data_IF_827234866306
#
_entry.id   IF_827234866306
#
_cell.length_a   1.000
_cell.length_b   1.000
_cell.length_c   1.000
_cell.angle_alpha   90.00
_cell.angle_beta   90.00
_cell.angle_gamma   90.00
#
_symmetry.space_group_name_H-M   'P 1'
#
loop_
_entity.id
_entity.type
_entity.pdbx_description
1 polymer ?
#
# COMPACT_ATOMS: atom_id res chain seq x y z
N UNK A 1 32.00 2.99 32.45
CA UNK A 1 31.23 4.62 32.17
C UNK A 1 31.27 4.13 30.85
N UNK A 2 30.40 3.74 30.15
CA UNK A 2 30.26 3.35 28.75
C UNK A 2 29.92 2.45 28.17
N UNK A 3 28.82 2.19 28.10
CA UNK A 3 27.80 1.22 26.92
C UNK A 3 27.84 1.55 26.26
N UNK A 4 28.31 1.10 25.54
CA UNK A 4 28.17 1.09 23.74
C UNK A 4 27.01 0.97 23.04
N UNK A 5 26.31 1.74 22.82
CA UNK A 5 24.82 2.20 21.92
C UNK A 5 25.05 1.19 20.64
N UNK A 6 24.16 0.17 20.69
CA UNK A 6 24.48 -0.61 19.68
C UNK A 6 23.40 0.30 18.73
N UNK A 7 23.95 1.31 17.79
CA UNK A 7 23.26 1.80 16.31
C UNK A 7 23.34 0.26 15.40
N UNK A 8 22.46 -0.38 15.77
CA UNK A 8 21.90 -1.21 14.70
C UNK A 8 21.55 -0.44 13.33
N UNK A 9 22.52 -0.03 12.29
CA UNK A 9 21.65 -0.23 10.45
C UNK A 9 20.90 -0.50 10.29
N UNK A 10 19.14 -0.45 11.42
CA UNK A 10 18.49 -0.82 10.67
C UNK A 10 17.19 0.15 10.02
N UNK A 11 17.75 0.36 8.83
CA UNK A 11 16.47 1.51 8.02
C UNK A 11 15.81 2.35 9.16
N UNK A 12 16.32 3.73 8.73
CA UNK A 12 15.21 5.14 8.67
C UNK A 12 13.72 4.69 8.50
N UNK A 13 13.10 4.65 9.17
CA UNK A 13 12.18 4.29 9.92
C UNK A 13 10.95 5.65 9.42
N UNK A 14 11.44 5.76 7.74
CA UNK A 14 10.50 6.87 7.45
C UNK A 14 9.17 6.54 7.51
N UNK A 15 8.25 6.82 7.87
CA UNK A 15 6.66 6.47 7.78
C UNK A 15 6.42 7.93 7.11
N UNK A 16 6.93 7.00 5.56
CA UNK A 16 6.43 7.59 4.34
C UNK A 16 4.65 7.71 4.09
N UNK A 17 3.67 7.44 4.77
CA UNK A 17 2.59 7.50 4.73
C UNK A 17 1.62 8.20 6.09
N UNK A 18 1.62 9.45 5.63
CA UNK A 18 0.46 9.98 5.77
C UNK A 18 -0.25 10.14 4.55
N UNK A 19 -0.88 8.82 4.59
CA UNK A 19 -1.59 8.68 3.12
C UNK A 19 -2.92 9.31 3.27
N UNK A 20 -3.50 10.21 2.30
CA UNK A 20 -4.53 10.58 2.09
C UNK A 20 -5.68 9.83 2.00
N UNK A 21 -6.46 9.89 2.66
CA UNK A 21 -7.65 8.84 2.45
C UNK A 21 -8.70 8.68 1.46
N UNK A 22 -8.09 8.11 -0.10
CA UNK A 22 -8.92 7.35 -0.77
C UNK A 22 -8.78 5.43 -0.52
N UNK A 23 -9.83 5.02 -0.03
CA UNK A 23 -10.15 3.85 -0.42
C UNK A 23 -9.52 2.58 -0.44
N UNK A 24 -9.60 2.15 0.70
CA UNK A 24 -10.31 0.89 1.46
C UNK A 24 -10.46 0.75 2.47
N UNK A 25 -11.35 -0.19 2.60
CA UNK A 25 -12.71 -0.70 3.40
C UNK A 25 -12.03 -0.23 4.84
N UNK A 26 -12.47 -0.08 6.25
CA UNK A 26 -12.12 0.92 7.49
C UNK A 26 -10.85 -0.68 8.18
N UNK A 27 -10.18 0.88 8.40
CA UNK A 27 -9.37 0.14 9.71
C UNK A 27 -7.72 0.16 8.96
N UNK A 28 -7.30 1.02 8.18
CA UNK A 28 -5.82 1.26 7.73
C UNK A 28 -4.76 1.49 9.13
N UNK A 29 -5.79 1.46 10.62
CA UNK A 29 -4.81 1.95 11.51
C UNK A 29 -4.19 0.87 12.47
N UNK A 30 -5.37 -0.51 12.48
CA UNK A 30 -5.26 -1.41 13.23
C UNK A 30 -4.34 -2.36 12.60
N UNK A 31 -3.89 -2.56 11.21
CA UNK A 31 -3.69 -3.69 10.27
C UNK A 31 -1.70 -3.49 10.53
N UNK A 32 -1.46 -1.87 10.37
CA UNK A 32 0.29 -1.89 10.18
C UNK A 32 0.96 -1.87 11.21
N UNK A 33 0.31 -1.87 12.60
CA UNK A 33 1.18 -2.49 13.75
C UNK A 33 1.30 -4.20 13.79
N UNK A 34 0.63 -4.52 13.34
CA UNK A 34 0.77 -6.47 13.34
C UNK A 34 1.94 -6.71 12.35
N UNK A 35 2.38 -5.64 11.31
CA UNK A 35 3.57 -5.68 10.46
C UNK A 35 5.07 -5.69 10.82
N UNK A 36 4.59 -4.24 11.83
CA UNK A 36 6.17 -3.79 12.50
C UNK A 36 6.49 -4.33 14.26
N UNK A 37 5.58 -5.26 14.86
CA UNK A 37 5.30 -5.42 16.43
C UNK A 37 5.80 -6.56 15.94
N UNK A 38 7.45 -6.79 15.85
CA UNK A 38 8.35 -7.68 16.13
C UNK A 38 8.44 -8.50 17.60
N UNK A 39 8.11 -9.51 18.14
CA UNK A 39 8.12 -10.35 19.71
C UNK A 39 10.17 -9.38 20.14
N UNK A 40 10.74 -8.95 19.16
CA UNK A 40 12.17 -7.95 18.99
C UNK A 40 11.68 -6.24 19.32
N UNK A 41 10.68 -6.12 18.55
CA UNK A 41 10.30 -4.76 19.18
C UNK A 41 9.25 -4.62 20.08
N UNK A 42 8.44 -5.79 20.70
CA UNK A 42 7.65 -5.50 21.43
C UNK A 42 9.06 -5.79 22.97
N UNK A 43 9.95 -6.17 22.72
CA UNK A 43 11.41 -6.77 23.70
C UNK A 43 11.74 -5.05 24.44
N UNK A 44 12.04 -4.24 23.22
CA UNK A 44 12.55 -3.02 23.12
C UNK A 44 11.73 -1.93 23.23
N UNK A 45 10.38 -1.86 23.04
CA UNK A 45 9.46 -1.11 23.71
C UNK A 45 9.13 -0.92 24.98
N UNK A 46 9.35 -2.14 25.33
CA UNK A 46 9.61 -2.63 27.00
C UNK A 46 10.74 -2.19 27.89
N UNK A 47 11.68 -2.17 27.30
CA UNK A 47 12.72 -1.64 27.46
C UNK A 47 12.87 0.24 27.36
N UNK A 48 11.91 0.76 26.65
CA UNK A 48 11.60 2.13 26.64
C UNK A 48 12.81 2.48 25.39
N UNK A 49 13.59 1.43 24.61
CA UNK A 49 14.50 1.65 23.36
C UNK A 49 13.69 2.01 22.28
N UNK A 50 12.72 2.29 22.43
CA UNK A 50 11.92 2.49 20.30
C UNK A 50 11.42 4.70 20.67
N UNK A 51 12.50 5.13 19.98
CA UNK A 51 11.97 6.01 19.25
C UNK A 51 11.67 5.95 17.72
N UNK A 52 10.30 7.53 17.65
CA UNK A 52 9.49 7.64 16.63
C UNK A 52 10.02 9.00 16.31
N UNK A 53 10.69 9.13 15.37
CA UNK A 53 11.61 10.73 15.75
C UNK A 53 10.48 11.78 14.38
N UNK A 54 9.84 10.64 13.84
CA UNK A 54 8.99 11.61 12.59
C UNK A 54 7.70 11.71 13.15
N UNK A 55 7.36 10.92 14.05
CA UNK A 55 5.72 10.75 14.16
C UNK A 55 4.39 12.09 14.06
N UNK A 56 5.65 13.20 15.01
CA UNK A 56 4.74 14.16 14.78
C UNK A 56 4.98 15.61 13.41
N UNK A 57 5.35 15.02 12.20
CA UNK A 57 5.46 15.27 11.06
C UNK A 57 4.47 14.76 9.92
N UNK A 58 4.30 15.43 8.77
CA UNK A 58 3.34 15.36 7.96
C UNK A 58 3.93 14.90 6.80
N UNK A 59 3.65 14.10 5.69
CA UNK A 59 4.15 13.66 4.80
C UNK A 59 5.07 14.23 3.84
N UNK A 60 4.79 15.38 3.51
CA UNK A 60 5.17 16.82 3.08
C UNK A 60 6.26 17.70 3.65
N UNK A 61 6.51 17.19 5.24
CA UNK A 61 7.22 17.80 5.84
C UNK A 61 8.09 16.98 6.18
N UNK A 62 8.22 15.85 5.81
CA UNK A 62 9.16 14.70 6.03
C UNK A 62 9.85 14.95 4.86
N UNK A 63 9.19 14.71 3.72
CA UNK A 63 9.88 15.27 2.72
C UNK A 63 11.07 16.12 2.00
N UNK A 64 10.09 17.88 2.68
CA UNK A 64 11.08 18.61 2.84
C UNK A 64 13.03 18.60 3.75
N UNK A 65 12.47 17.74 5.66
CA UNK A 65 13.56 17.52 6.31
C UNK A 65 14.05 16.59 5.40
N UNK A 66 14.15 15.59 4.36
CA UNK A 66 14.86 14.70 3.63
C UNK A 66 15.77 15.70 2.63
N UNK A 67 14.83 16.53 1.95
CA UNK A 67 15.79 17.51 1.07
C UNK A 67 16.59 18.17 1.38
N UNK A 68 16.46 19.10 2.81
CA UNK A 68 17.27 19.85 3.73
C UNK A 68 18.58 18.58 4.11
N UNK A 69 18.32 17.22 4.46
CA UNK A 69 19.38 16.47 4.59
C UNK A 69 20.40 15.64 3.28
N UNK A 70 20.09 16.11 2.28
CA UNK A 70 20.40 16.14 1.16
C UNK A 70 20.57 14.79 0.28
N UNK A 71 19.57 14.24 0.63
CA UNK A 71 18.53 13.10 -0.28
C UNK A 71 18.00 13.57 -1.22
N UNK A 72 18.50 12.83 -2.73
CA UNK A 72 17.93 12.72 -4.04
C UNK A 72 16.50 12.84 -3.97
N UNK A 73 16.17 14.23 -4.69
CA UNK A 73 15.22 14.42 -5.34
C UNK A 73 13.47 12.89 -5.26
N UNK A 74 14.49 12.27 -6.11
CA UNK A 74 13.93 11.10 -7.05
C UNK A 74 13.79 10.00 -5.72
N UNK A 75 14.16 9.70 -4.40
CA UNK A 75 13.93 9.04 -3.27
C UNK A 75 13.05 9.38 -2.70
N UNK A 76 12.52 10.72 -2.49
CA UNK A 76 11.91 11.62 -1.71
C UNK A 76 10.77 11.41 -2.05
N UNK A 77 10.46 12.18 -3.42
CA UNK A 77 9.15 11.88 -4.14
C UNK A 77 8.74 10.75 -5.00
N UNK A 78 9.46 9.37 -4.69
CA UNK A 78 8.83 8.28 -5.01
C UNK A 78 7.91 8.07 -4.92
N UNK A 79 6.54 7.17 -5.73
CA UNK A 79 5.09 7.10 -5.42
C UNK A 79 5.51 5.96 -4.15
N UNK A 80 4.68 5.79 -3.22
CA UNK A 80 4.75 4.90 -2.39
C UNK A 80 4.47 3.34 -2.85
N UNK A 81 5.18 2.61 -2.29
CA UNK A 81 5.01 0.94 -2.61
C UNK A 81 5.09 0.03 -1.67
N UNK A 82 3.96 -1.29 -1.65
CA UNK A 82 3.31 -1.97 -1.03
C UNK A 82 4.39 -2.52 -0.34
N UNK A 83 3.82 -2.99 1.14
CA UNK A 83 5.08 -3.57 1.52
C UNK A 83 5.12 -5.28 1.21
N UNK A 84 4.20 -5.71 1.13
CA UNK A 84 4.48 -7.03 0.37
C UNK A 84 4.27 -7.01 -1.17
N UNK A 85 4.91 -5.77 -1.38
CA UNK A 85 5.85 -5.65 -2.73
C UNK A 85 4.53 -6.48 -4.23
N UNK A 86 5.10 -6.84 -5.19
CA UNK A 86 4.57 -7.36 -6.35
C UNK A 86 3.66 -8.70 -6.01
N UNK A 87 3.91 -8.96 -5.26
CA UNK A 87 2.96 -10.39 -4.35
C UNK A 87 1.43 -10.16 -4.35
N UNK A 88 1.05 -8.81 -4.36
CA UNK A 88 -0.51 -8.10 -4.19
C UNK A 88 -0.91 -8.24 -5.58
N UNK A 89 0.49 -7.67 -6.92
CA UNK A 89 0.12 -7.18 -7.92
C UNK A 89 -0.21 -8.69 -9.07
N UNK A 90 0.17 -10.24 -8.26
CA UNK A 90 0.21 -11.08 -9.64
C UNK A 90 -1.13 -11.51 -8.72
N UNK A 91 -2.45 -12.21 -9.72
CA UNK A 91 -3.37 -12.75 -9.63
C UNK A 91 -2.95 -14.00 -9.55
N UNK A 92 -2.92 -14.85 -8.60
CA UNK A 92 -3.24 -16.10 -8.05
C UNK A 92 -4.29 -17.03 -7.92
N UNK A 93 -4.75 -17.62 -8.96
CA UNK A 93 -5.51 -19.02 -9.09
C UNK A 93 -5.27 -20.34 -9.44
N UNK A 94 -5.37 -21.34 -8.80
CA UNK A 94 -5.07 -22.79 -8.92
C UNK A 94 -6.80 -23.59 -9.79
N UNK A 95 -7.76 -22.30 -10.33
CA UNK A 95 -9.01 -22.83 -10.60
C UNK A 95 -9.51 -21.25 -11.54
N UNK A 96 -10.23 -21.28 -12.71
CA UNK A 96 -10.40 -20.50 -13.66
C UNK A 96 -11.89 -19.70 -12.26
N UNK A 97 -11.85 -18.27 -11.91
CA UNK A 97 -13.20 -17.68 -11.53
C UNK A 97 -14.02 -18.16 -12.43
N UNK A 98 -15.41 -18.53 -12.21
CA UNK A 98 -16.57 -18.69 -12.64
C UNK A 98 -17.64 -18.69 -12.37
N UNK A 99 -18.28 -17.62 -11.85
CA UNK A 99 -19.29 -18.05 -10.82
C UNK A 99 -20.98 -17.81 -11.61
N UNK A 100 -20.94 -19.37 -11.73
CA UNK A 100 -22.61 -20.22 -11.90
C UNK A 100 -23.75 -18.92 -12.25
N UNK A 101 -23.58 -18.15 -11.24
CA UNK A 101 -25.58 -17.73 -10.86
C UNK A 101 -25.39 -16.85 -12.23
N UNK A 102 -24.18 -15.69 -12.16
CA UNK A 102 -24.14 -14.71 -13.38
C UNK A 102 -23.09 -14.50 -14.52
N UNK A 103 -22.19 -15.14 -14.59
CA UNK A 103 -21.48 -15.48 -15.31
C UNK A 103 -22.07 -16.05 -16.77
N UNK A 104 -22.69 -16.30 -17.19
CA UNK A 104 -23.54 -16.88 -18.49
C UNK A 104 -24.26 -15.34 -18.88
N UNK A 105 -25.08 -14.99 -17.89
CA UNK A 105 -25.90 -13.92 -18.27
C UNK A 105 -24.85 -12.50 -18.23
N UNK A 106 -23.93 -12.27 -17.73
CA UNK A 106 -22.89 -10.96 -17.61
C UNK A 106 -22.14 -11.30 -18.71
N UNK A 107 -22.04 -11.98 -19.48
CA UNK A 107 -21.06 -12.22 -20.64
C UNK A 107 -22.29 -12.38 -21.80
N UNK A 108 -23.51 -12.43 -22.01
CA UNK A 108 -24.52 -11.92 -22.95
C UNK A 108 -24.73 -10.82 -22.71
N UNK A 109 -24.82 -9.67 -21.71
CA UNK A 109 -25.25 -8.46 -21.68
C UNK A 109 -24.13 -7.80 -22.15
N UNK A 110 -22.84 -8.11 -21.87
CA UNK A 110 -21.44 -7.71 -22.63
C UNK A 110 -21.31 -7.79 -24.10
N UNK A 111 -22.06 -8.62 -24.36
CA UNK A 111 -21.99 -8.48 -25.87
C UNK A 111 -23.11 -7.91 -26.81
N UNK A 112 -23.91 -7.66 -26.11
CA UNK A 112 -25.28 -7.07 -26.58
C UNK A 112 -24.66 -5.44 -26.25
N UNK A 113 -23.52 -5.08 -24.88
CA UNK A 113 -23.29 -3.90 -24.99
C UNK A 113 -22.18 -3.19 -25.86
N UNK A 114 -21.08 -4.46 -26.65
CA UNK A 114 -20.20 -4.28 -27.09
C UNK A 114 -20.45 -4.12 -29.11
N UNK A 115 -21.74 -5.45 -29.16
CA UNK A 115 -22.44 -4.90 -29.85
C UNK A 115 -23.75 -3.81 -30.81
N UNK A 116 -23.88 -3.20 -29.79
CA UNK A 116 -24.89 -1.89 -29.69
C UNK A 116 -25.13 -1.50 -31.07
N UNK A 117 -23.86 -0.86 -31.98
CA UNK A 117 -23.99 0.09 -32.60
C UNK A 117 -24.14 -0.75 -33.84
N UNK A 118 -23.57 -2.18 -33.83
CA UNK A 118 -24.10 -2.96 -35.31
C UNK A 118 -25.44 -3.73 -35.48
N UNK A 119 -26.24 -3.00 -34.25
CA UNK A 119 -27.15 -3.84 -33.82
C UNK A 119 -28.43 -2.44 -34.01
N UNK A 120 -28.26 -1.15 -33.96
CA UNK A 120 -28.74 -0.58 -34.38
C UNK A 120 -28.65 0.10 -35.97
N UNK A 121 -27.58 -0.03 -35.86
CA UNK A 121 -27.66 0.04 -37.46
C UNK A 121 -28.64 -1.30 -38.45
N UNK A 122 -29.18 -2.35 -37.68
CA UNK A 122 -29.80 -3.33 -38.53
C UNK A 122 -31.55 -3.14 -38.25
N UNK A 123 -31.66 -2.21 -37.20
CA UNK A 123 -33.04 -1.92 -36.89
C UNK A 123 -33.55 -0.81 -37.85
N UNK A 124 -32.87 -0.09 -38.54
CA UNK A 124 -32.98 1.11 -39.39
C UNK A 124 -33.54 0.80 -40.77
N UNK A 125 -33.70 -0.65 -41.63
CA UNK A 125 -33.73 -0.66 -42.52
C UNK A 125 -34.92 -1.88 -42.69
#
# INVERSE_FOLDING_TARGET
>A
MGEKGLTQDHAIKVRIQKVDKSSQGGHADAIKTHHNDSPMVRALRKLNRVIEPLKDFHKDEVRQIGLTLGLHSDVIYRHPFPGPGLAIRILCVDEPYMPVEYFSQTSSLLKTIINYSTMAEKQDT
#
